data_IF_744850167313
#
_entry.id   IF_744850167313
#
_cell.length_a   1.000
_cell.length_b   1.000
_cell.length_c   1.000
_cell.angle_alpha   90.00
_cell.angle_beta   90.00
_cell.angle_gamma   90.00
#
_symmetry.space_group_name_H-M   'P 1'
#
loop_
_entity.id
_entity.type
_entity.pdbx_description
1 polymer ?
#
# COMPACT_ATOMS: atom_id res chain seq x y z
N UNK A 1 0.91 14.76 5.13
CA UNK A 1 0.17 13.85 6.47
C UNK A 1 -0.65 12.65 5.92
N UNK A 2 -0.63 11.86 6.00
CA UNK A 2 -1.44 10.36 5.81
C UNK A 2 -1.82 10.88 4.26
N UNK A 3 -0.55 10.40 3.81
CA UNK A 3 -0.11 10.75 1.67
C UNK A 3 -0.60 12.35 1.35
N UNK A 4 -1.22 13.02 2.16
CA UNK A 4 -1.65 14.43 1.58
C UNK A 4 -0.31 14.94 1.70
N UNK A 5 0.04 15.95 0.79
CA UNK A 5 1.10 17.04 1.09
C UNK A 5 0.67 18.07 1.25
N UNK A 6 0.86 18.76 2.75
CA UNK A 6 0.69 19.94 3.41
C UNK A 6 1.02 20.69 2.69
N UNK A 7 2.25 21.13 2.60
CA UNK A 7 3.15 21.76 2.17
C UNK A 7 4.09 21.86 0.70
N UNK A 8 3.58 22.04 -0.08
CA UNK A 8 3.79 21.53 -1.97
C UNK A 8 4.99 22.19 -2.17
N UNK A 9 5.15 23.17 -1.73
CA UNK A 9 6.44 24.45 -1.92
C UNK A 9 7.66 23.71 -1.78
N UNK A 10 7.48 23.43 -0.61
CA UNK A 10 8.79 22.62 0.05
C UNK A 10 9.21 20.96 -0.39
N UNK A 11 8.48 20.47 -0.62
CA UNK A 11 7.98 19.42 -1.27
C UNK A 11 9.08 19.41 -3.10
N UNK A 12 8.15 20.43 -3.42
CA UNK A 12 8.91 20.69 -4.71
C UNK A 12 10.31 20.76 -4.71
N UNK A 13 10.50 21.90 -3.93
CA UNK A 13 11.72 22.15 -3.34
C UNK A 13 12.86 20.99 -3.49
N UNK A 14 12.17 19.88 -2.69
CA UNK A 14 13.69 18.83 -2.30
C UNK A 14 13.15 17.78 -3.77
N UNK A 15 12.15 17.80 -4.30
CA UNK A 15 11.80 16.98 -5.87
C UNK A 15 12.62 17.99 -6.55
N UNK A 16 12.82 19.18 -6.79
CA UNK A 16 13.94 19.59 -7.83
C UNK A 16 15.43 19.55 -7.58
N UNK A 17 15.49 19.66 -6.29
CA UNK A 17 16.43 19.36 -5.98
C UNK A 17 17.23 17.41 -6.06
N UNK A 18 16.07 16.73 -6.02
CA UNK A 18 16.59 15.74 -6.00
C UNK A 18 17.00 14.97 -7.74
N UNK A 19 16.05 15.93 -8.47
CA UNK A 19 15.96 15.68 -9.95
C UNK A 19 17.21 15.93 -10.49
N UNK A 20 17.90 17.29 -10.03
CA UNK A 20 18.99 17.54 -10.20
C UNK A 20 20.16 16.52 -10.04
N UNK A 21 20.26 16.25 -8.63
CA UNK A 21 21.50 15.32 -8.29
C UNK A 21 21.74 13.84 -9.20
N UNK A 22 20.07 13.52 -9.61
CA UNK A 22 20.53 12.48 -10.61
C UNK A 22 20.50 12.62 -11.85
N UNK A 23 20.46 14.08 -12.55
CA UNK A 23 20.53 14.37 -14.17
C UNK A 23 22.26 14.71 -13.86
N UNK A 24 22.71 15.30 -13.01
CA UNK A 24 24.25 15.37 -12.93
C UNK A 24 25.11 13.62 -12.71
N UNK A 25 24.49 12.99 -11.95
CA UNK A 25 24.79 11.07 -12.05
C UNK A 25 24.63 10.50 -13.20
N UNK A 26 23.87 10.63 -14.61
CA UNK A 26 22.92 9.90 -15.41
C UNK A 26 24.18 10.83 -16.92
N UNK A 27 24.41 12.16 -16.04
CA UNK A 27 24.82 12.55 -17.61
C UNK A 27 24.50 14.01 -18.00
N UNK A 28 25.37 14.59 -19.07
CA UNK A 28 25.15 16.23 -19.31
C UNK A 28 23.62 16.11 -20.52
N UNK A 29 23.76 14.72 -21.06
CA UNK A 29 23.65 14.30 -22.46
C UNK A 29 21.69 13.55 -22.14
N UNK A 30 21.17 13.38 -20.69
CA UNK A 30 20.01 12.55 -20.36
C UNK A 30 19.53 13.39 -19.17
N UNK A 31 18.53 14.30 -19.93
CA UNK A 31 17.83 14.79 -18.78
C UNK A 31 16.38 14.19 -18.05
N UNK A 32 16.35 13.72 -17.40
CA UNK A 32 14.77 13.30 -16.43
C UNK A 32 13.89 14.12 -16.79
N UNK A 33 12.97 14.13 -17.51
CA UNK A 33 11.63 15.12 -18.48
C UNK A 33 10.63 14.23 -18.08
N UNK A 34 10.45 13.01 -17.69
CA UNK A 34 9.52 12.58 -16.68
C UNK A 34 9.28 11.53 -15.63
N UNK A 35 8.33 11.48 -15.28
CA UNK A 35 8.49 10.34 -13.57
C UNK A 35 6.53 9.66 -13.51
N UNK A 36 7.14 9.07 -13.40
CA UNK A 36 5.65 8.02 -12.47
C UNK A 36 5.79 8.54 -11.27
N UNK A 37 4.99 8.62 -10.45
CA UNK A 37 4.24 8.92 -8.90
C UNK A 37 3.44 7.83 -8.17
N UNK A 38 4.64 7.30 -7.37
CA UNK A 38 3.32 6.55 -6.65
C UNK A 38 2.40 7.60 -5.65
N UNK A 39 1.24 7.02 -5.60
CA UNK A 39 0.39 7.52 -4.87
C UNK A 39 -0.04 6.80 -3.82
N UNK A 40 -0.29 7.31 -2.63
CA UNK A 40 -1.19 6.41 -1.39
C UNK A 40 -1.83 7.59 -0.89
N UNK A 41 -2.51 6.85 0.43
CA UNK A 41 -2.70 8.02 1.45
C UNK A 41 -4.52 7.51 2.10
N UNK A 42 -4.67 7.54 3.17
CA UNK A 42 -5.51 7.51 4.13
C UNK A 42 -7.25 7.52 3.46
N UNK A 43 -7.48 8.13 2.14
CA UNK A 43 -8.40 8.10 1.65
C UNK A 43 -8.67 7.29 0.31
N UNK A 44 -7.52 6.28 0.36
CA UNK A 44 -7.28 5.15 -0.88
C UNK A 44 -7.88 4.16 -0.77
N UNK A 45 -9.31 3.66 -1.41
CA UNK A 45 -9.74 2.70 -1.29
C UNK A 45 -9.79 1.95 -2.66
N UNK A 46 -10.66 0.54 -2.56
CA UNK A 46 -11.13 0.02 -3.93
C UNK A 46 -12.89 0.17 -3.34
N UNK A 47 -13.60 0.42 -4.73
CA UNK A 47 -15.02 0.51 -4.98
C UNK A 47 -15.21 -0.69 -6.22
N UNK A 48 -16.45 -1.62 -5.98
CA UNK A 48 -17.02 -2.15 -6.59
C UNK A 48 -17.58 -1.29 -7.69
N UNK A 49 -17.42 -1.93 -9.28
CA UNK A 49 -18.50 -1.61 -10.38
C UNK A 49 -18.54 -2.39 -11.47
N UNK A 50 -19.71 -2.04 -11.81
CA UNK A 50 -19.91 -3.05 -13.13
C UNK A 50 -20.77 -2.35 -14.24
N UNK A 51 -20.49 -2.43 -15.34
CA UNK A 51 -20.56 -2.30 -16.51
C UNK A 51 -21.53 -3.36 -17.28
N UNK A 52 -22.70 -2.86 -17.93
CA UNK A 52 -23.48 -3.52 -18.59
C UNK A 52 -23.93 -3.26 -20.02
N UNK A 53 -23.44 -3.89 -21.13
CA UNK A 53 -23.84 -3.22 -22.54
C UNK A 53 -24.52 -3.96 -23.32
N UNK A 54 -25.10 -3.78 -24.13
CA UNK A 54 -25.46 -5.07 -25.26
C UNK A 54 -25.24 -4.57 -26.57
N UNK A 55 -25.21 -5.62 -27.26
CA UNK A 55 -24.87 -5.59 -28.75
C UNK A 55 -25.71 -6.30 -29.75
N UNK A 56 -25.36 -6.35 -30.50
CA UNK A 56 -26.20 -7.06 -32.06
C UNK A 56 -25.96 -8.75 -31.62
N UNK A 57 -26.83 -9.52 -31.94
CA UNK A 57 -26.56 -11.08 -31.87
C UNK A 57 -25.34 -11.45 -33.14
N UNK A 58 -24.26 -12.16 -31.96
CA UNK A 58 -23.12 -12.67 -32.96
C UNK A 58 -22.14 -11.82 -32.98
N UNK A 59 -21.81 -10.44 -31.91
CA UNK A 59 -21.34 -10.15 -32.12
C UNK A 59 -19.31 -9.98 -31.22
N UNK A 60 -18.33 -10.32 -31.73
CA UNK A 60 -17.31 -10.90 -31.97
C UNK A 60 -16.76 -9.98 -30.40
N UNK A 61 -17.00 -10.62 -29.21
CA UNK A 61 -16.44 -9.55 -27.69
C UNK A 61 -15.09 -9.55 -28.03
N UNK A 62 -14.20 -8.89 -28.32
CA UNK A 62 -12.84 -8.61 -28.40
C UNK A 62 -12.10 -8.06 -27.77
N UNK A 63 -10.99 -8.36 -26.77
CA UNK A 63 -10.30 -7.32 -26.08
C UNK A 63 -10.06 -6.27 -26.17
N UNK A 64 -10.37 -5.28 -27.11
CA UNK A 64 -10.40 -3.93 -27.95
C UNK A 64 -11.71 -3.28 -27.20
N UNK A 65 -12.96 -3.71 -27.57
CA UNK A 65 -14.21 -3.62 -26.53
C UNK A 65 -14.13 -3.53 -24.63
N UNK A 66 -13.46 -4.71 -24.56
CA UNK A 66 -13.40 -4.70 -23.29
C UNK A 66 -12.40 -4.04 -22.55
N UNK A 67 -10.99 -2.90 -23.38
CA UNK A 67 -10.34 -2.13 -22.64
C UNK A 67 -10.61 -0.67 -23.53
N UNK A 68 -11.64 -0.82 -24.19
CA UNK A 68 -12.48 0.72 -24.12
C UNK A 68 -13.86 0.89 -22.79
N UNK A 69 -14.38 -0.28 -22.67
CA UNK A 69 -15.19 -0.24 -21.34
C UNK A 69 -13.97 0.19 -20.17
N UNK A 70 -13.27 -0.43 -19.93
CA UNK A 70 -12.31 -0.59 -19.18
C UNK A 70 -11.92 1.35 -18.81
N UNK A 71 -11.42 2.12 -20.12
CA UNK A 71 -11.05 3.49 -20.07
C UNK A 71 -12.07 4.28 -19.90
N UNK A 72 -13.54 4.44 -20.22
CA UNK A 72 -15.07 4.63 -19.89
C UNK A 72 -14.70 4.73 -18.13
N UNK A 73 -15.24 3.61 -17.96
CA UNK A 73 -14.63 2.94 -16.50
C UNK A 73 -13.69 4.45 -15.67
N UNK A 74 -12.42 4.42 -16.10
CA UNK A 74 -11.77 5.78 -15.82
C UNK A 74 -11.58 6.78 -15.68
N UNK A 75 -12.91 7.22 -17.02
CA UNK A 75 -13.09 8.87 -16.90
C UNK A 75 -14.27 9.10 -16.10
N UNK A 76 -14.87 8.06 -15.81
CA UNK A 76 -16.53 8.21 -15.26
C UNK A 76 -16.29 9.47 -13.93
N UNK A 77 -17.25 10.30 -13.78
CA UNK A 77 -16.85 11.05 -12.68
C UNK A 77 -17.58 10.58 -11.23
N UNK A 78 -16.45 10.69 -10.63
CA UNK A 78 -16.74 10.57 -8.87
C UNK A 78 -17.09 11.68 -7.63
N UNK A 79 -17.95 12.16 -7.29
CA UNK A 79 -18.37 13.53 -6.47
C UNK A 79 -16.91 13.31 -5.64
N UNK A 80 -16.32 14.71 -5.18
CA UNK A 80 -15.13 14.65 -4.66
C UNK A 80 -14.13 13.41 -4.51
N UNK A 81 -14.01 12.60 -5.54
CA UNK A 81 -12.88 11.23 -5.47
C UNK A 81 -12.48 11.43 -7.23
N UNK A 82 -11.02 10.99 -6.97
CA UNK A 82 -10.30 10.88 -8.58
C UNK A 82 -10.15 9.47 -8.44
N UNK A 83 -10.40 8.98 -9.61
CA UNK A 83 -10.23 7.30 -10.26
C UNK A 83 -8.92 6.91 -10.60
N UNK A 84 -7.84 6.55 -9.74
CA UNK A 84 -6.49 6.41 -9.95
C UNK A 84 -6.03 5.05 -11.02
N UNK A 85 -7.12 4.36 -10.24
CA UNK A 85 -6.93 2.97 -11.46
C UNK A 85 -8.25 1.91 -11.94
N UNK A 86 -8.08 1.39 -12.49
CA UNK A 86 -9.48 0.27 -12.58
C UNK A 86 -8.95 -0.58 -12.82
N UNK A 87 -9.26 -1.95 -11.67
CA UNK A 87 -8.91 -2.97 -12.12
C UNK A 87 -9.91 -4.00 -12.51
N UNK A 88 -10.51 -4.83 -13.53
CA UNK A 88 -10.58 -5.90 -14.37
C UNK A 88 -10.73 -7.00 -13.40
N UNK A 89 -12.01 -7.66 -12.81
CA UNK A 89 -12.09 -8.95 -11.30
C UNK A 89 -13.13 -9.48 -12.80
N UNK A 90 -13.65 -9.39 -13.48
CA UNK A 90 -14.55 -10.75 -14.17
C UNK A 90 -15.10 -10.15 -15.71
N UNK A 91 -15.57 -10.90 -16.32
CA UNK A 91 -16.12 -10.52 -17.72
C UNK A 91 -16.92 -11.59 -17.99
N UNK A 92 -18.31 -11.70 -18.41
CA UNK A 92 -19.44 -12.58 -18.61
C UNK A 92 -19.93 -11.99 -19.61
N UNK A 93 -20.13 -12.86 -20.78
CA UNK A 93 -20.39 -12.63 -22.12
C UNK A 93 -22.02 -13.83 -22.16
N UNK A 94 -23.03 -13.15 -22.07
CA UNK A 94 -24.29 -13.55 -22.09
C UNK A 94 -24.42 -14.65 -20.92
N UNK A 95 -24.15 -13.94 -19.73
CA UNK A 95 -23.97 -14.57 -18.65
C UNK A 95 -23.14 -15.75 -18.37
N UNK A 96 -21.84 -16.01 -19.65
CA UNK A 96 -20.96 -17.06 -19.14
C UNK A 96 -19.73 -16.33 -18.86
N UNK A 97 -18.67 -16.76 -17.89
CA UNK A 97 -17.32 -16.13 -17.62
C UNK A 97 -16.82 -16.32 -19.25
N UNK A 98 -16.20 -14.98 -19.41
CA UNK A 98 -14.96 -15.26 -20.57
C UNK A 98 -13.40 -14.98 -19.83
N UNK A 99 -12.94 -16.40 -20.26
CA UNK A 99 -11.72 -16.70 -19.86
C UNK A 99 -10.58 -16.62 -20.82
N UNK A 100 -9.56 -15.85 -20.53
CA UNK A 100 -8.16 -15.63 -21.51
C UNK A 100 -8.40 -14.30 -22.40
N UNK A 101 -8.11 -14.93 -23.92
CA UNK A 101 -8.14 -14.12 -24.76
C UNK A 101 -8.96 -13.97 -25.98
N UNK A 102 -9.62 -15.49 -25.52
CA UNK A 102 -10.34 -15.81 -27.25
C UNK A 102 -11.57 -14.91 -27.46
N UNK A 103 -11.82 -14.54 -28.37
CA UNK A 103 -13.08 -13.82 -29.12
C UNK A 103 -13.89 -15.01 -28.57
N UNK A 104 -15.34 -14.63 -27.91
CA UNK A 104 -16.94 -15.04 -28.01
C UNK A 104 -17.57 -14.08 -28.31
N UNK A 105 -18.08 -14.84 -29.22
CA UNK A 105 -19.64 -13.94 -29.57
C UNK A 105 -20.81 -14.32 -28.76
N UNK A 106 -21.36 -13.06 -28.42
CA UNK A 106 -22.65 -12.48 -27.71
C UNK A 106 -22.81 -11.14 -27.98
N UNK A 107 -24.22 -10.98 -27.50
CA UNK A 107 -25.36 -10.09 -27.19
C UNK A 107 -24.98 -9.53 -26.01
N UNK A 108 -24.89 -9.51 -24.78
CA UNK A 108 -24.25 -9.04 -23.36
C UNK A 108 -23.15 -9.01 -22.83
N UNK A 109 -22.76 -8.20 -22.16
CA UNK A 109 -21.26 -7.74 -22.12
C UNK A 109 -21.38 -7.25 -20.46
N UNK A 110 -20.98 -8.50 -19.41
CA UNK A 110 -21.41 -7.40 -18.10
C UNK A 110 -19.62 -7.94 -17.59
N UNK A 111 -19.34 -6.85 -17.27
CA UNK A 111 -17.90 -6.28 -16.59
C UNK A 111 -17.77 -5.70 -15.29
N UNK A 112 -17.28 -6.88 -14.51
CA UNK A 112 -16.74 -6.30 -13.28
C UNK A 112 -15.38 -6.04 -13.15
N UNK A 113 -15.08 -4.53 -12.27
CA UNK A 113 -13.96 -3.79 -11.99
C UNK A 113 -13.77 -3.53 -10.72
N UNK A 114 -12.98 -3.72 -10.06
CA UNK A 114 -12.45 -2.50 -8.95
C UNK A 114 -12.03 -1.15 -9.10
N UNK A 115 -12.84 -0.04 -9.13
CA UNK A 115 -11.94 1.08 -8.91
C UNK A 115 -11.13 1.38 -8.37
N UNK A 116 -9.99 1.70 -8.14
CA UNK A 116 -9.33 2.64 -6.53
C UNK A 116 -9.32 3.99 -6.76
N UNK A 117 -9.93 4.10 -6.24
CA UNK A 117 -10.03 5.70 -5.37
C UNK A 117 -9.49 6.18 -4.39
N UNK A 118 -9.47 7.45 -4.53
CA UNK A 118 -9.06 8.49 -3.29
C UNK A 118 -9.42 9.63 -3.45
N UNK A 119 -9.64 10.61 -2.48
CA UNK A 119 -10.22 11.82 -2.63
C UNK A 119 -9.02 12.94 -3.33
N UNK A 120 -10.16 13.89 -4.38
CA UNK A 120 -9.62 14.19 -5.60
C UNK A 120 -8.39 15.68 -4.89
N UNK A 121 -8.12 15.98 -3.56
CA UNK A 121 -7.34 16.73 -3.40
C UNK A 121 -6.06 16.25 -2.98
N UNK A 122 -5.66 14.31 -2.72
CA UNK A 122 -4.91 13.70 -3.01
C UNK A 122 -4.02 13.82 -3.92
N UNK A 123 -4.42 13.73 -5.41
CA UNK A 123 -3.75 13.92 -6.50
C UNK A 123 -3.32 15.28 -6.80
N UNK A 124 -4.37 16.47 -6.11
CA UNK A 124 -4.37 17.29 -6.82
C UNK A 124 -2.85 17.74 -5.75
N UNK A 125 -2.75 17.74 -4.64
CA UNK A 125 -1.66 17.85 -2.95
C UNK A 125 -0.50 17.38 -3.93
N UNK A 126 -0.26 16.43 -4.52
CA UNK A 126 0.72 15.86 -4.99
C UNK A 126 1.24 16.54 -6.69
N UNK A 127 0.51 16.58 -7.46
CA UNK A 127 0.82 17.32 -8.70
C UNK A 127 1.46 18.81 -8.00
N UNK A 128 0.62 19.62 -7.70
CA UNK A 128 1.14 21.01 -7.09
C UNK A 128 3.22 20.98 -6.88
N UNK A 129 3.64 19.90 -6.72
CA UNK A 129 4.97 19.67 -6.08
C UNK A 129 5.50 19.56 -7.27
N UNK A 130 4.73 19.06 -8.90
CA UNK A 130 5.48 19.25 -9.83
C UNK A 130 5.47 20.14 -11.05
N UNK A 131 5.92 21.47 -10.55
CA UNK A 131 5.35 23.11 -11.57
C UNK A 131 6.49 22.59 -12.90
N UNK A 132 6.41 22.53 -13.96
CA UNK A 132 7.58 22.58 -15.06
C UNK A 132 7.65 20.63 -15.07
N UNK A 133 9.26 20.89 -15.53
CA UNK A 133 9.97 19.50 -15.27
C UNK A 133 10.50 18.80 -13.67
N UNK A 134 10.52 17.45 -14.45
CA UNK A 134 9.68 16.57 -15.00
C UNK A 134 8.42 16.63 -14.51
N UNK A 135 7.56 16.36 -16.08
CA UNK A 135 5.89 16.25 -15.75
C UNK A 135 6.45 14.38 -15.58
N UNK A 136 4.56 14.35 -14.86
CA UNK A 136 4.21 13.49 -14.59
C UNK A 136 3.35 12.60 -15.68
N UNK A 137 3.46 11.38 -15.80
CA UNK A 137 3.09 10.38 -16.46
C UNK A 137 2.09 9.80 -16.15
N UNK A 138 2.21 9.63 -15.33
CA UNK A 138 0.99 8.67 -14.78
C UNK A 138 1.03 8.45 -12.97
N UNK A 139 0.20 8.80 -12.09
CA UNK A 139 -0.16 8.21 -10.73
C UNK A 139 -0.53 7.21 -10.59
N UNK A 140 0.46 5.96 -9.77
CA UNK A 140 0.47 4.86 -9.72
C UNK A 140 -0.01 4.31 -8.63
N UNK A 141 -0.91 3.94 -7.73
CA UNK A 141 -1.72 3.55 -6.58
C UNK A 141 -0.46 2.62 -5.77
N UNK A 142 0.15 2.54 -4.86
CA UNK A 142 1.18 2.12 -4.10
C UNK A 142 0.77 0.66 -3.79
N UNK A 143 -0.28 0.56 -3.10
CA UNK A 143 -0.35 -0.90 -2.87
C UNK A 143 -0.45 -1.91 -4.02
N UNK A 144 -0.65 -1.42 -5.26
CA UNK A 144 -0.93 -2.39 -6.42
C UNK A 144 0.25 -2.42 -6.92
N UNK A 145 1.66 -1.48 -6.75
CA UNK A 145 3.14 -1.74 -6.93
C UNK A 145 3.44 -2.10 -5.82
N UNK A 146 3.17 -2.78 -4.29
CA UNK A 146 3.65 -3.11 -3.52
C UNK A 146 3.35 -4.21 -3.55
N UNK A 147 1.84 -4.78 -3.87
CA UNK A 147 1.48 -6.00 -4.33
C UNK A 147 2.23 -7.16 -5.23
N UNK A 148 2.61 -6.14 -6.61
CA UNK A 148 2.99 -6.58 -7.16
C UNK A 148 4.43 -7.25 -6.76
N UNK A 149 5.34 -6.25 -6.11
CA UNK A 149 6.47 -6.63 -5.84
C UNK A 149 6.73 -7.47 -4.48
N UNK A 150 5.79 -7.75 -3.42
CA UNK A 150 6.22 -8.36 -2.60
C UNK A 150 4.91 -9.96 -2.67
N UNK A 151 4.25 -9.67 -3.65
CA UNK A 151 3.13 -11.22 -3.85
C UNK A 151 3.68 -12.01 -4.97
N UNK A 152 3.67 -13.50 -5.10
CA UNK A 152 3.89 -14.65 -6.02
C UNK A 152 2.32 -14.71 -6.63
N UNK A 153 2.23 -15.12 -7.76
CA UNK A 153 1.18 -15.69 -8.72
C UNK A 153 0.68 -16.38 -7.35
N UNK A 154 1.34 -17.37 -7.06
CA UNK A 154 0.61 -18.65 -6.28
C UNK A 154 0.07 -17.99 -4.91
N UNK A 155 0.53 -16.87 -4.31
CA UNK A 155 0.30 -15.68 -3.08
C UNK A 155 -0.96 -15.43 -3.41
N UNK A 156 -1.30 -15.08 -4.72
CA UNK A 156 -2.84 -14.16 -5.13
C UNK A 156 -3.69 -15.44 -5.65
N UNK A 157 -3.11 -16.32 -5.96
CA UNK A 157 -3.94 -17.56 -6.27
C UNK A 157 -4.68 -18.39 -5.50
N UNK A 158 -3.93 -18.46 -4.36
CA UNK A 158 -4.21 -19.10 -3.12
C UNK A 158 -5.19 -18.33 -2.21
N UNK A 159 -5.09 -17.00 -2.44
CA UNK A 159 -6.11 -16.51 -1.51
C UNK A 159 -4.72 -15.63 -0.21
N UNK A 160 -4.77 -14.34 -0.44
CA UNK A 160 -3.54 -13.83 0.36
C UNK A 160 -3.97 -12.10 1.07
N UNK A 161 -3.73 -11.63 2.02
CA UNK A 161 -3.80 -10.37 2.85
C UNK A 161 -2.59 -9.98 2.80
N UNK A 162 -2.19 -9.01 2.38
CA UNK A 162 -1.06 -7.74 1.98
C UNK A 162 -1.06 -7.16 2.80
N UNK A 163 -0.81 -6.26 3.86
CA UNK A 163 -0.69 -5.48 4.87
C UNK A 163 0.49 -4.34 4.86
N UNK A 164 0.49 -3.13 4.48
CA UNK A 164 1.50 -2.46 4.17
C UNK A 164 1.43 -1.46 5.42
N UNK A 165 2.66 -1.84 6.92
CA UNK A 165 2.59 -1.28 7.62
C UNK A 165 3.24 0.28 7.32
N UNK A 166 2.75 1.42 6.62
CA UNK A 166 3.60 2.50 6.57
C UNK A 166 4.03 3.57 8.02
N UNK A 167 4.13 4.64 7.74
CA UNK A 167 4.69 5.65 9.00
C UNK A 167 3.45 6.33 9.28
N UNK A 168 2.36 6.83 8.45
CA UNK A 168 0.89 7.09 8.72
C UNK A 168 0.03 6.47 8.43
N UNK A 169 0.09 5.44 7.77
CA UNK A 169 -1.13 4.68 7.11
C UNK A 169 -0.86 3.80 7.71
N UNK A 170 -1.94 2.40 7.51
CA UNK A 170 -1.69 0.73 7.32
C UNK A 170 -2.64 0.22 6.21
N UNK A 171 -1.90 -0.06 5.28
CA UNK A 171 -3.28 -0.45 3.84
C UNK A 171 -3.08 -2.07 4.06
N UNK A 172 -4.48 -1.97 3.66
CA UNK A 172 -4.74 -3.51 3.86
C UNK A 172 -5.06 -4.02 2.26
N UNK A 173 -5.10 -4.73 1.72
CA UNK A 173 -5.64 -5.67 0.39
C UNK A 173 -5.83 -7.20 -0.08
N UNK A 174 -6.35 -7.63 0.10
CA UNK A 174 -6.95 -8.71 -0.78
C UNK A 174 -7.08 -9.53 -2.17
N UNK A 175 -6.35 -10.51 -1.55
CA UNK A 175 -6.55 -10.92 -3.71
C UNK A 175 -6.72 -12.26 -3.13
N UNK A 176 -7.25 -12.74 -4.20
CA UNK A 176 -8.02 -14.31 -3.93
C UNK A 176 -8.21 -14.63 -5.43
N UNK A 177 -7.93 -16.00 -6.25
CA UNK A 177 -8.11 -16.47 -7.29
C UNK A 177 -7.43 -15.67 -8.52
N UNK A 178 -6.26 -14.79 -8.20
CA UNK A 178 -5.68 -13.89 -8.81
C UNK A 178 -6.43 -12.86 -8.68
N UNK A 179 -6.99 -12.20 -8.42
CA UNK A 179 -7.87 -11.14 -8.60
C UNK A 179 -7.80 -9.95 -6.92
N UNK A 180 -7.59 -9.28 -7.78
CA UNK A 180 -8.11 -7.88 -6.08
C UNK A 180 -9.26 -8.25 -5.62
N UNK A 181 -9.46 -8.49 -4.66
CA UNK A 181 -11.35 -8.40 -3.84
C UNK A 181 -11.40 -7.41 -3.03
N UNK A 182 -10.30 -6.64 -2.61
CA UNK A 182 -10.02 -5.50 -1.58
C UNK A 182 -9.46 -4.72 -1.11
N UNK A 183 -9.85 -3.18 -0.83
CA UNK A 183 -8.43 -2.49 -0.55
C UNK A 183 -8.80 -1.17 0.08
N UNK A 184 -7.75 -1.15 1.18
CA UNK A 184 -8.58 0.00 2.11
C UNK A 184 -7.13 0.30 2.96
N UNK A 185 -7.24 2.01 3.33
CA UNK A 185 -6.73 2.32 4.21
C UNK A 185 -6.96 2.53 5.46
N UNK A 186 -6.27 2.44 6.68
CA UNK A 186 -6.29 2.58 7.83
C UNK A 186 -5.42 4.06 8.10
N UNK A 187 -6.26 4.99 8.70
CA UNK A 187 -5.10 6.29 9.30
C UNK A 187 -4.43 6.01 10.57
N UNK A 188 -3.66 5.00 10.60
CA UNK A 188 -2.45 4.51 11.63
C UNK A 188 -1.71 3.94 10.74
N UNK A 189 -0.70 4.27 11.36
CA UNK A 189 0.89 3.30 11.18
C UNK A 189 1.72 3.72 12.31
N UNK A 190 3.29 3.44 12.21
CA UNK A 190 4.26 3.50 12.85
C UNK A 190 4.35 4.79 13.59
N UNK A 191 4.17 5.83 12.54
CA UNK A 191 4.44 7.14 13.42
C UNK A 191 3.69 7.34 14.60
N UNK A 192 2.14 6.74 15.11
CA UNK A 192 1.17 7.07 15.89
C UNK A 192 2.36 6.12 17.75
N UNK A 193 2.85 5.12 17.02
CA UNK A 193 3.56 4.74 17.79
C UNK A 193 4.89 5.52 18.63
N UNK A 194 5.32 6.28 17.46
CA UNK A 194 6.29 7.90 18.17
C UNK A 194 5.83 8.34 18.48
N UNK A 195 4.94 9.13 18.51
CA UNK A 195 3.76 9.98 18.95
C UNK A 195 3.57 9.27 20.92
N UNK A 196 3.26 8.38 20.51
CA UNK A 196 3.03 7.59 22.07
C UNK A 196 3.91 7.62 22.80
N UNK A 197 5.42 6.85 22.00
CA UNK A 197 6.23 6.88 23.17
C UNK A 197 6.98 8.17 23.60
N UNK A 198 6.59 9.65 22.68
CA UNK A 198 6.87 10.87 23.24
C UNK A 198 6.01 11.61 24.38
N UNK A 199 5.13 10.91 24.34
CA UNK A 199 4.15 10.86 26.19
C UNK A 199 5.02 10.68 27.26
N UNK A 200 6.40 9.85 27.12
CA UNK A 200 6.93 9.42 28.28
C UNK A 200 8.31 10.61 28.30
N UNK A 201 7.71 12.34 27.80
CA UNK A 201 8.75 13.12 28.28
C UNK A 201 9.83 12.97 27.19
N UNK A 202 9.94 12.70 25.99
CA UNK A 202 11.10 11.99 25.53
C UNK A 202 10.89 13.18 23.78
N UNK A 203 12.04 13.74 23.18
CA UNK A 203 11.73 13.82 21.40
C UNK A 203 11.27 13.17 21.20
N UNK A 204 10.94 14.03 19.81
CA UNK A 204 10.44 13.09 18.77
C UNK A 204 11.97 11.97 17.86
N UNK A 205 12.47 12.70 17.76
CA UNK A 205 13.65 11.99 16.88
C UNK A 205 14.51 10.91 18.19
N UNK A 206 14.03 10.94 19.93
CA UNK A 206 14.58 10.01 20.21
C UNK A 206 13.43 8.81 20.24
N UNK A 207 12.53 9.20 20.46
CA UNK A 207 11.02 8.60 20.28
C UNK A 207 10.91 7.45 19.49
N UNK A 208 11.53 8.02 18.18
CA UNK A 208 11.81 7.25 16.56
C UNK A 208 12.71 6.23 16.79
N UNK A 209 14.06 6.84 17.22
CA UNK A 209 15.60 6.41 17.57
C UNK A 209 14.52 4.94 18.68
N UNK A 210 14.05 5.34 19.72
CA UNK A 210 13.72 3.99 20.81
C UNK A 210 12.71 3.07 19.98
N UNK A 211 11.77 3.31 19.42
CA UNK A 211 10.69 2.59 18.93
C UNK A 211 12.01 1.47 17.69
N UNK A 212 12.37 2.32 16.88
CA UNK A 212 13.37 1.66 15.79
C UNK A 212 14.74 0.32 16.75
N UNK A 213 15.03 1.14 17.40
CA UNK A 213 16.05 0.21 18.42
C UNK A 213 15.58 -1.18 19.02
N UNK A 214 14.46 -0.86 20.15
CA UNK A 214 13.91 -1.40 21.15
C UNK A 214 12.28 -2.04 21.01
N UNK A 215 11.77 -1.01 19.67
CA UNK A 215 10.25 -1.51 20.14
C UNK A 215 10.04 -3.18 19.53
N UNK A 216 8.85 -3.15 20.74
CA UNK A 216 8.12 -4.80 20.72
C UNK A 216 7.05 -4.78 20.51
N UNK A 217 5.85 -6.08 20.15
CA UNK A 217 4.89 -5.87 20.09
C UNK A 217 4.59 -7.05 21.17
N UNK A 218 5.80 -7.38 22.01
CA UNK A 218 5.80 -8.27 23.34
C UNK A 218 6.58 -7.23 24.24
N UNK A 219 5.71 -7.08 25.29
CA UNK A 219 6.09 -6.93 26.56
C UNK A 219 7.17 -7.08 27.43
N UNK A 220 7.76 -6.88 27.55
CA UNK A 220 9.26 -6.98 28.80
C UNK A 220 8.93 -7.58 29.94
N UNK A 221 9.23 -8.49 30.35
CA UNK A 221 9.39 -8.59 32.01
C UNK A 221 9.89 -7.46 32.72
N UNK A 222 9.34 -7.67 34.19
CA UNK A 222 9.66 -6.28 34.89
C UNK A 222 11.06 -7.04 35.08
N UNK A 223 11.80 -7.68 35.13
CA UNK A 223 13.12 -8.35 35.73
C UNK A 223 13.96 -7.93 34.73
N UNK A 224 13.48 -7.05 33.35
CA UNK A 224 13.78 -6.78 32.07
C UNK A 224 14.24 -5.51 32.21
N UNK A 225 13.58 -4.33 33.58
CA UNK A 225 13.45 -3.26 33.18
C UNK A 225 14.42 -2.46 33.11
N UNK A 226 15.27 -1.85 32.68
CA UNK A 226 16.22 -1.20 32.36
C UNK A 226 16.06 0.53 32.52
N UNK A 227 16.78 1.02 32.53
CA UNK A 227 16.59 2.64 32.83
C UNK A 227 17.16 2.91 31.06
N UNK A 228 16.14 3.14 30.03
CA UNK A 228 16.96 3.43 28.74
C UNK A 228 17.36 5.07 29.06
N UNK A 229 18.35 5.69 28.15
CA UNK A 229 19.10 6.95 28.29
C UNK A 229 18.79 7.42 26.96
N UNK A 230 18.21 8.43 26.41
CA UNK A 230 18.63 9.22 25.22
C UNK A 230 19.37 10.05 25.08
N UNK A 231 19.63 11.06 23.88
CA UNK A 231 20.91 11.67 23.75
C UNK A 231 20.88 13.17 24.35
N UNK A 232 19.33 13.36 24.64
CA UNK A 232 18.95 14.64 25.21
C UNK A 232 18.78 14.97 26.78
N UNK A 233 19.90 14.04 27.28
CA UNK A 233 19.70 13.07 28.60
C UNK A 233 18.33 13.08 29.02
N UNK A 234 17.32 12.39 28.54
CA UNK A 234 16.12 11.68 28.74
C UNK A 234 16.20 10.19 29.34
N UNK A 235 15.48 10.05 30.15
CA UNK A 235 15.42 8.47 30.78
C UNK A 235 14.07 8.04 31.16
N UNK A 236 14.10 7.15 30.36
CA UNK A 236 12.50 6.07 30.35
C UNK A 236 12.91 4.59 30.68
N UNK A 237 11.83 3.95 31.40
CA UNK A 237 11.81 2.64 32.00
C UNK A 237 11.66 1.99 30.31
N UNK A 238 12.53 0.91 29.98
CA UNK A 238 11.97 -0.02 29.14
C UNK A 238 10.75 -0.77 29.37
N UNK A 239 10.07 -1.04 30.18
CA UNK A 239 9.01 -1.49 30.41
C UNK A 239 7.71 -0.21 30.18
N UNK A 240 7.92 0.71 30.30
CA UNK A 240 6.90 1.76 29.77
C UNK A 240 7.02 1.59 28.63
N UNK A 241 8.13 1.86 28.00
CA UNK A 241 8.55 1.96 26.45
C UNK A 241 7.48 0.53 25.81
N UNK A 242 7.82 -0.55 26.33
CA UNK A 242 7.24 -1.68 25.53
C UNK A 242 5.64 -1.74 25.73
N UNK A 243 5.39 -1.41 27.09
CA UNK A 243 3.38 -1.22 27.38
C UNK A 243 3.06 -0.05 26.09
N UNK A 244 3.67 0.75 26.01
CA UNK A 244 3.10 2.20 25.26
C UNK A 244 3.24 1.41 23.75
N UNK A 245 4.22 0.90 23.32
CA UNK A 245 4.41 0.34 21.79
C UNK A 245 3.42 -0.62 21.88
N UNK A 246 3.24 -2.02 22.66
CA UNK A 246 1.96 -2.91 22.69
C UNK A 246 1.05 -2.13 22.25
N UNK A 247 0.52 -1.81 23.23
CA UNK A 247 -0.63 -0.75 23.51
C UNK A 247 -1.52 -0.22 21.83
N UNK A 248 -0.29 0.57 21.50
CA UNK A 248 -0.61 1.32 20.00
C UNK A 248 -0.44 0.02 18.80
N UNK A 249 0.42 -0.86 18.93
CA UNK A 249 0.12 -2.06 17.91
C UNK A 249 -0.99 -3.12 18.18
N UNK A 250 -1.27 -3.19 19.31
CA UNK A 250 -2.81 -3.86 19.59
C UNK A 250 -3.88 -3.36 18.80
N UNK A 251 -3.98 -1.76 19.28
CA UNK A 251 -4.76 -0.92 17.96
C UNK A 251 -5.05 -1.16 16.90
N UNK A 252 -3.36 -1.09 16.13
CA UNK A 252 -3.45 -1.07 14.57
C UNK A 252 -4.31 -2.13 14.05
N UNK A 253 -3.66 -3.59 14.86
CA UNK A 253 -3.67 -5.30 14.82
C UNK A 253 -5.16 -5.70 14.84
N UNK A 254 -5.87 -4.54 15.91
CA UNK A 254 -7.63 -4.98 15.81
C UNK A 254 -8.52 -3.97 14.37
N UNK A 255 -7.67 -2.90 14.44
CA UNK A 255 -8.01 -1.89 12.99
C UNK A 255 -7.73 -3.35 11.59
N UNK A 256 -6.99 -3.91 11.48
CA UNK A 256 -6.17 -4.62 10.48
C UNK A 256 -7.30 -6.19 10.31
N UNK A 257 -7.84 -6.77 11.78
CA UNK A 257 -8.58 -7.80 11.83
C UNK A 257 -10.00 -7.43 11.76
N UNK A 258 -10.34 -5.99 12.04
CA UNK A 258 -11.90 -5.92 11.37
C UNK A 258 -11.83 -5.96 10.11
N UNK A 259 -10.73 -5.87 8.88
CA UNK A 259 -11.12 -5.75 7.52
C UNK A 259 -11.22 -6.94 7.15
N UNK A 260 -10.86 -8.00 8.01
CA UNK A 260 -12.19 -9.37 7.29
C UNK A 260 -13.40 -9.61 7.20
N UNK A 261 -13.67 -8.69 8.18
CA UNK A 261 -15.47 -8.39 8.21
C UNK A 261 -15.89 -7.44 7.34
N UNK A 262 -15.02 -6.37 6.71
CA UNK A 262 -15.95 -5.49 5.80
C UNK A 262 -15.47 -5.79 4.63
N UNK A 263 -14.36 -6.80 4.25
CA UNK A 263 -14.11 -7.48 2.97
C UNK A 263 -15.21 -8.58 2.93
N UNK A 264 -15.86 -9.39 4.00
CA UNK A 264 -16.39 -10.42 3.83
C UNK A 264 -16.00 -11.66 3.45
N UNK A 265 -14.60 -11.68 3.95
CA UNK A 265 -13.42 -12.54 4.04
C UNK A 265 -13.36 -13.38 4.69
N UNK A 266 -13.42 -14.56 4.55
CA UNK A 266 -13.37 -16.14 5.57
C UNK A 266 -11.67 -15.57 5.53
N UNK A 267 -10.89 -16.08 6.66
CA UNK A 267 -9.66 -15.78 7.08
C UNK A 267 -8.81 -17.34 6.43
N UNK A 268 -9.76 -18.83 6.51
CA UNK A 268 -10.10 -20.19 6.26
C UNK A 268 -9.56 -20.30 4.33
N UNK A 269 -10.31 -18.87 3.57
CA UNK A 269 -10.24 -18.91 2.38
C UNK A 269 -8.72 -18.30 1.87
N UNK A 270 -7.60 -17.92 2.94
CA UNK A 270 -6.67 -17.57 2.52
C UNK A 270 -5.58 -18.49 2.45
N UNK A 271 -5.11 -19.35 1.77
CA UNK A 271 -4.26 -20.30 1.94
C UNK A 271 -2.72 -19.70 1.99
N UNK A 272 -2.35 -18.83 1.42
CA UNK A 272 -1.29 -17.76 1.52
C UNK A 272 -0.91 -17.47 2.73
N UNK A 273 -1.91 -17.15 3.56
CA UNK A 273 -2.12 -16.27 4.81
C UNK A 273 -2.27 -14.62 4.60
N UNK A 274 -0.94 -14.29 5.63
CA UNK A 274 -1.29 -12.99 5.53
C UNK A 274 0.35 -11.81 5.30
N UNK A 275 0.71 -11.58 4.57
CA UNK A 275 2.08 -11.14 4.22
C UNK A 275 2.27 -9.47 4.85
N UNK A 276 2.84 -9.27 5.68
CA UNK A 276 3.48 -8.02 5.85
C UNK A 276 4.34 -7.05 5.38
N UNK A 277 4.56 -6.13 5.20
CA UNK A 277 5.47 -5.01 4.78
C UNK A 277 5.05 -4.14 5.35
N UNK A 278 6.03 -2.69 4.74
CA UNK A 278 6.51 -1.44 5.35
C UNK A 278 7.41 -1.25 6.62
N UNK A 279 7.91 0.10 6.59
CA UNK A 279 8.54 0.27 7.62
C UNK A 279 8.52 -0.36 8.85
N UNK A 280 7.35 -0.08 9.73
CA UNK A 280 6.86 -0.40 10.91
C UNK A 280 6.46 -2.16 10.77
N UNK A 281 6.33 -3.07 9.79
CA UNK A 281 6.54 -3.78 9.70
C UNK A 281 8.09 -4.79 10.22
N UNK A 282 8.58 -4.29 10.45
CA UNK A 282 9.96 -4.47 10.95
C UNK A 282 10.27 -4.69 12.64
N UNK A 283 9.34 -4.04 12.87
CA UNK A 283 9.07 -4.25 14.70
C UNK A 283 8.87 -5.87 15.10
N UNK A 284 9.85 -5.84 16.42
CA UNK A 284 9.93 -6.60 16.82
C UNK A 284 8.76 -7.79 17.42
N UNK A 285 8.86 -9.09 16.95
CA UNK A 285 6.82 -9.74 17.29
C UNK A 285 6.00 -9.06 16.66
N UNK A 286 5.83 -8.43 15.92
CA UNK A 286 4.79 -7.89 15.49
C UNK A 286 3.90 -8.88 14.45
N UNK A 287 4.61 -9.95 13.68
CA UNK A 287 4.13 -10.94 13.03
C UNK A 287 3.46 -12.14 13.66
N UNK A 288 4.08 -12.62 15.10
CA UNK A 288 3.92 -13.16 15.85
C UNK A 288 2.50 -12.57 16.68
N UNK A 289 2.28 -11.76 17.17
CA UNK A 289 1.04 -10.88 17.69
C UNK A 289 0.07 -10.90 16.61
N UNK A 290 0.34 -10.44 15.36
CA UNK A 290 -0.89 -10.39 14.15
C UNK A 290 -1.29 -12.32 13.85
N UNK A 291 -0.38 -13.24 13.99
CA UNK A 291 -0.85 -14.38 14.12
C UNK A 291 -1.64 -14.98 15.01
N UNK A 292 -1.29 -14.37 16.16
CA UNK A 292 -2.17 -14.61 17.78
C UNK A 292 -3.14 -14.18 17.43
N UNK A 293 -3.48 -12.88 17.23
CA UNK A 293 -4.89 -12.07 17.62
C UNK A 293 -5.83 -12.32 16.15
N UNK A 294 -5.29 -11.96 15.11
CA UNK A 294 -6.04 -12.27 13.57
C UNK A 294 -6.26 -13.99 13.37
N UNK A 295 -5.45 -14.89 14.00
CA UNK A 295 -5.72 -16.26 14.08
C UNK A 295 -5.59 -16.58 12.26
N UNK A 296 -4.41 -16.29 12.21
CA UNK A 296 -3.66 -16.47 10.41
C UNK A 296 -2.36 -16.68 10.32
N UNK A 297 -2.04 -17.47 9.45
CA UNK A 297 -0.41 -17.62 9.05
C UNK A 297 0.01 -16.36 8.77
N UNK A 298 0.55 -15.31 9.72
CA UNK A 298 2.10 -14.26 8.76
C UNK A 298 3.01 -14.50 8.22
N UNK A 299 3.72 -14.20 6.98
CA UNK A 299 5.05 -13.79 6.77
C UNK A 299 5.41 -12.49 6.53
N UNK A 300 6.66 -11.97 6.73
CA UNK A 300 6.96 -10.57 6.52
C UNK A 300 7.27 -10.78 4.82
N UNK A 301 6.91 -9.80 3.76
CA UNK A 301 6.99 -9.64 2.11
C UNK A 301 8.92 -9.67 2.35
N UNK A 302 9.29 -9.95 1.21
CA UNK A 302 10.42 -9.74 0.56
C UNK A 302 10.52 -9.30 -0.82
N UNK A 303 11.01 -8.58 -1.14
CA UNK A 303 11.14 -8.20 -2.59
C UNK A 303 11.83 -9.14 -3.66
N UNK A 304 11.01 -9.73 -4.63
CA UNK A 304 11.05 -10.46 -5.51
C UNK A 304 12.57 -10.38 -6.12
N UNK A 305 13.54 -11.48 -6.16
CA UNK A 305 14.26 -11.66 -6.40
C UNK A 305 14.42 -11.52 -8.25
N UNK A 306 13.76 -11.37 -9.00
CA UNK A 306 13.37 -11.86 -10.51
C UNK A 306 13.06 -10.23 -11.00
N UNK A 307 12.50 -9.46 -9.75
CA UNK A 307 12.46 -7.85 -10.07
C UNK A 307 13.25 -7.17 -9.66
N UNK A 308 14.96 -7.71 -9.48
CA UNK A 308 15.85 -6.71 -9.03
C UNK A 308 16.95 -6.79 -10.17
N UNK A 309 16.81 -5.50 -10.98
CA UNK A 309 17.49 -5.26 -12.16
C UNK A 309 19.05 -5.09 -11.49
N UNK A 310 19.85 -5.94 -12.45
CA UNK A 310 21.08 -6.05 -11.89
C UNK A 310 22.00 -5.07 -11.81
N UNK A 311 21.45 -3.94 -11.54
CA UNK A 311 22.12 -2.50 -11.12
C UNK A 311 22.26 -2.33 -9.78
N UNK A 312 21.64 -3.54 -8.75
CA UNK A 312 22.24 -3.15 -7.57
C UNK A 312 22.78 -4.29 -6.60
N UNK A 313 24.40 -4.71 -8.12
CA UNK A 313 25.45 -5.11 -7.14
C UNK A 313 26.49 -4.87 -6.84
N UNK A 314 26.50 -3.11 -6.95
CA UNK A 314 27.38 -2.23 -6.33
C UNK A 314 26.84 -1.57 -5.37
N UNK A 315 25.91 -1.85 -4.17
CA UNK A 315 25.17 -0.93 -3.53
C UNK A 315 24.93 -2.04 -2.53
N UNK A 316 25.85 -2.53 -1.71
CA UNK A 316 25.08 -3.25 -0.50
C UNK A 316 24.70 -2.20 0.49
N UNK A 317 23.91 -1.31 0.49
CA UNK A 317 22.95 -1.21 1.82
C UNK A 317 21.75 -0.67 0.69
N UNK A 318 20.81 -1.27 0.47
CA UNK A 318 19.58 -0.63 0.77
C UNK A 318 18.96 -1.15 1.81
N UNK A 319 19.20 -0.38 2.91
CA UNK A 319 18.17 0.31 4.26
C UNK A 319 17.19 0.79 3.86
N UNK A 320 15.99 -0.13 3.53
CA UNK A 320 14.67 0.39 3.49
C UNK A 320 13.84 -0.18 4.60
#
# INVERSE_FOLDING_TARGET
KRGFVVNPDEVSSKVKRLIRKLNNRIGASKKIKQVYVGIGGQSLHAEDHMISRDYPEGTPITEDIIKRLQEEAREMPIAGADILEVVRTGVLVDDKPKSGREEIEGSNLKMSLKLIVARDDLKKSVSRCFSGEPSIVRYIPTPLSTAYVALSNEDRQAGVMLVDFGAETTTVSIYKDGLLRYLSTIPLGGYNITRDIMTLKVTEPEAESFKVRLGSAKVMGEESNITLRGESSSEIKSLDLSKVVKARIEEIVANVNAHFEYAKCDRKSLGAGMVIVGGASKLSNLAELIAEKCDIRVRKGALRQDMLLDVASQSKSADY
#
